data_IF_283493844018
#
_entry.id   IF_283493844018
#
_cell.length_a   1.000
_cell.length_b   1.000
_cell.length_c   1.000
_cell.angle_alpha   90.00
_cell.angle_beta   90.00
_cell.angle_gamma   90.00
#
_symmetry.space_group_name_H-M   'P 1'
#
loop_
_entity.id
_entity.type
_entity.pdbx_description
1 polymer ?
#
# COMPACT_ATOMS: atom_id res chain seq x y z
N UNK A 1 -6.34 -1.92 -21.99
CA UNK A 1 -7.45 -2.85 -22.71
C UNK A 1 -7.37 -3.83 -21.60
N UNK A 2 -8.41 -3.82 -21.51
CA UNK A 2 -9.18 -5.08 -20.61
C UNK A 2 -9.08 -6.76 -20.32
N UNK A 3 -8.48 -6.73 -19.12
CA UNK A 3 -7.74 -8.25 -18.96
C UNK A 3 -8.60 -8.69 -17.50
N UNK A 4 -8.84 -9.88 -17.81
CA UNK A 4 -9.16 -10.58 -16.06
C UNK A 4 -7.62 -11.17 -15.40
N UNK A 5 -7.66 -10.90 -14.37
CA UNK A 5 -6.50 -10.87 -13.73
C UNK A 5 -6.66 -10.96 -12.43
N UNK A 6 -5.83 -12.11 -11.36
CA UNK A 6 -5.63 -12.24 -10.01
C UNK A 6 -5.32 -11.21 -9.34
N UNK A 7 -5.52 -10.50 -8.25
CA UNK A 7 -5.06 -9.26 -7.37
C UNK A 7 -3.24 -9.19 -7.77
N UNK A 8 -2.15 -10.29 -7.12
CA UNK A 8 -0.89 -10.22 -7.05
C UNK A 8 -0.78 -9.96 -8.76
N UNK A 9 -1.12 -10.36 -9.89
CA UNK A 9 -1.33 -9.69 -11.59
C UNK A 9 -1.22 -8.75 -11.73
N UNK A 10 -2.43 -8.59 -11.00
CA UNK A 10 -3.13 -6.77 -10.94
C UNK A 10 -1.72 -5.58 -10.70
N UNK A 11 -1.15 -5.89 -9.18
CA UNK A 11 -0.30 -5.11 -8.57
C UNK A 11 0.79 -5.37 -9.67
N UNK A 12 1.71 -6.48 -9.95
CA UNK A 12 2.37 -6.30 -10.84
C UNK A 12 2.59 -5.58 -12.11
N UNK A 13 1.34 -5.71 -12.65
CA UNK A 13 0.96 -4.95 -13.83
C UNK A 13 0.86 -3.39 -13.32
N UNK A 14 0.14 -2.98 -12.35
CA UNK A 14 -0.03 -1.47 -11.68
C UNK A 14 1.79 -0.64 -11.55
N UNK A 15 2.34 -1.73 -10.82
CA UNK A 15 3.71 -1.25 -10.51
C UNK A 15 4.39 -1.22 -12.18
N UNK A 16 4.36 -2.00 -12.84
CA UNK A 16 5.05 -2.14 -14.22
C UNK A 16 4.78 -0.62 -15.03
N UNK A 17 3.34 -0.68 -14.97
CA UNK A 17 2.91 0.87 -15.93
C UNK A 17 2.52 1.79 -14.93
N UNK A 18 3.16 2.21 -13.74
CA UNK A 18 3.77 2.94 -12.63
C UNK A 18 5.35 3.55 -13.04
N UNK A 19 6.04 2.65 -13.90
CA UNK A 19 7.29 2.96 -14.10
C UNK A 19 8.03 2.23 -13.31
N UNK A 20 7.65 1.47 -12.54
CA UNK A 20 8.67 0.49 -11.52
C UNK A 20 10.01 0.15 -12.43
N UNK A 21 10.91 0.38 -11.82
CA UNK A 21 12.65 -0.09 -12.62
C UNK A 21 13.22 -1.15 -11.71
N UNK A 22 12.93 -1.52 -10.43
CA UNK A 22 13.90 -2.68 -9.98
C UNK A 22 12.53 -3.24 -9.19
N UNK A 23 12.53 -4.54 -8.60
CA UNK A 23 11.76 -5.48 -7.90
C UNK A 23 12.75 -6.56 -7.04
N UNK A 24 12.85 -6.57 -5.87
CA UNK A 24 13.55 -7.63 -5.09
C UNK A 24 13.05 -7.58 -4.02
N UNK A 25 12.97 -9.31 -3.78
CA UNK A 25 11.53 -10.01 -3.05
C UNK A 25 11.90 -10.97 -2.16
N UNK A 26 11.42 -11.31 -1.16
CA UNK A 26 11.40 -12.63 -0.54
C UNK A 26 9.84 -13.78 -0.85
N UNK A 27 10.03 -14.76 -1.42
CA UNK A 27 8.90 -15.79 -1.62
C UNK A 27 8.28 -15.59 -0.43
N UNK A 28 6.56 -15.94 -0.40
CA UNK A 28 6.10 -15.80 0.77
C UNK A 28 4.35 -15.84 0.37
N UNK A 29 4.05 -17.16 0.25
CA UNK A 29 2.45 -17.34 0.18
C UNK A 29 1.75 -16.35 1.42
N UNK A 30 0.43 -15.27 0.63
CA UNK A 30 -0.06 -15.43 -0.41
C UNK A 30 0.67 -14.10 -1.46
N UNK A 31 1.79 -13.43 -1.30
CA UNK A 31 2.59 -12.48 -2.15
C UNK A 31 3.54 -12.87 -3.55
N UNK A 32 3.82 -13.93 -3.22
CA UNK A 32 5.18 -14.69 -4.08
C UNK A 32 4.72 -14.17 -5.86
N UNK A 33 3.60 -14.53 -6.30
CA UNK A 33 2.92 -13.95 -7.47
C UNK A 33 3.34 -12.59 -8.36
N UNK A 34 3.13 -11.79 -7.18
CA UNK A 34 3.58 -10.27 -7.58
C UNK A 34 5.25 -10.38 -8.73
N UNK A 35 6.26 -10.97 -7.36
CA UNK A 35 7.17 -10.88 -8.62
C UNK A 35 7.56 -11.92 -9.45
N UNK A 36 6.85 -13.02 -9.39
CA UNK A 36 6.57 -13.99 -10.58
C UNK A 36 6.50 -13.08 -11.68
N UNK A 37 5.13 -12.11 -11.37
CA UNK A 37 4.49 -11.42 -13.17
C UNK A 37 5.23 -10.70 -13.34
N UNK A 38 5.82 -9.57 -12.03
CA UNK A 38 7.07 -8.83 -12.64
C UNK A 38 8.16 -9.63 -13.28
N UNK A 39 8.75 -10.59 -12.88
CA UNK A 39 10.08 -11.25 -13.68
C UNK A 39 9.88 -11.70 -15.00
N UNK A 40 8.55 -11.72 -15.83
CA UNK A 40 7.97 -11.39 -16.84
C UNK A 40 7.91 -10.48 -17.87
N UNK A 41 8.41 -8.89 -17.43
CA UNK A 41 9.22 -8.07 -17.95
C UNK A 41 10.53 -7.79 -18.01
N UNK A 42 11.11 -7.60 -19.19
CA UNK A 42 12.37 -8.25 -20.15
C UNK A 42 13.23 -6.65 -19.75
N UNK A 43 12.33 -5.70 -19.14
CA UNK A 43 13.16 -3.98 -18.97
C UNK A 43 13.31 -3.48 -17.66
N UNK A 44 12.74 -4.37 -16.35
CA UNK A 44 12.92 -3.95 -15.38
C UNK A 44 13.55 -4.85 -14.81
N UNK A 45 14.71 -5.08 -13.44
CA UNK A 45 15.73 -5.48 -12.54
C UNK A 45 14.30 -6.26 -11.86
N UNK A 46 14.22 -7.62 -11.95
CA UNK A 46 13.67 -8.18 -10.66
C UNK A 46 14.56 -9.96 -10.25
N UNK A 47 14.60 -9.23 -8.71
CA UNK A 47 15.24 -10.79 -7.95
C UNK A 47 14.43 -10.97 -6.87
N UNK A 48 15.12 -12.54 -6.59
CA UNK A 48 14.62 -12.84 -5.14
C UNK A 48 16.35 -12.77 -3.98
N UNK A 49 15.62 -12.33 -2.82
CA UNK A 49 16.63 -11.96 -1.92
C UNK A 49 16.72 -13.20 -1.25
N UNK A 50 17.80 -12.82 -0.08
CA UNK A 50 17.65 -14.06 0.63
C UNK A 50 17.23 -14.26 1.77
N UNK A 51 16.21 -12.74 2.42
CA UNK A 51 15.11 -12.45 3.45
C UNK A 51 14.36 -11.88 3.33
N UNK A 52 13.31 -11.24 3.69
CA UNK A 52 12.51 -9.84 3.16
C UNK A 52 13.26 -8.78 3.68
N UNK A 53 14.12 -8.53 4.84
CA UNK A 53 15.24 -7.28 5.26
C UNK A 53 16.17 -6.86 3.98
N UNK A 54 16.82 -7.87 3.44
CA UNK A 54 17.54 -7.98 2.60
C UNK A 54 16.90 -7.17 1.34
N UNK A 55 16.16 -7.96 0.72
CA UNK A 55 14.77 -7.58 -0.40
C UNK A 55 14.33 -6.13 -0.18
N UNK A 56 14.45 -5.53 1.17
CA UNK A 56 13.27 -4.17 1.56
C UNK A 56 14.60 -3.39 0.95
N UNK A 57 16.11 -4.10 1.86
CA UNK A 57 17.49 -2.86 1.46
C UNK A 57 17.68 -3.06 -0.12
N UNK A 58 18.12 -3.97 -0.64
CA UNK A 58 17.80 -3.44 -1.72
C UNK A 58 17.26 -2.57 -2.95
N UNK A 59 16.18 -3.08 -2.60
CA UNK A 59 14.42 -1.93 -2.92
C UNK A 59 14.57 -0.54 -2.68
N UNK A 60 15.41 -0.20 -1.29
CA UNK A 60 15.47 0.67 -0.63
C UNK A 60 16.76 1.54 -1.57
N UNK A 61 18.01 1.06 -1.57
CA UNK A 61 19.03 1.12 -2.11
C UNK A 61 18.60 1.76 -3.97
N UNK A 62 17.69 0.95 -4.76
CA UNK A 62 17.45 1.45 -5.83
C UNK A 62 16.76 3.40 -5.82
N UNK A 63 15.53 3.25 -4.67
CA UNK A 63 15.27 4.14 -4.63
C UNK A 63 15.84 5.50 -4.47
N UNK A 64 16.43 5.43 -3.20
CA UNK A 64 17.78 6.45 -2.61
C UNK A 64 18.50 6.72 -4.14
N UNK A 65 18.79 5.66 -5.01
CA UNK A 65 19.55 6.09 -5.92
C UNK A 65 18.60 6.94 -7.66
N UNK A 66 17.57 6.69 -7.16
CA UNK A 66 16.48 7.46 -7.86
C UNK A 66 15.48 6.74 -8.43
N UNK A 67 15.24 5.24 -8.81
CA UNK A 67 14.87 4.57 -9.40
C UNK A 67 13.38 4.26 -8.62
N UNK A 68 13.02 4.38 -9.09
CA UNK A 68 11.42 3.61 -8.78
C UNK A 68 11.50 1.99 -8.42
N UNK A 69 10.92 1.66 -7.10
CA UNK A 69 11.42 0.54 -6.63
C UNK A 69 10.37 -0.15 -5.76
N UNK A 70 10.25 -1.58 -5.60
CA UNK A 70 9.29 -2.41 -4.88
C UNK A 70 9.98 -3.67 -4.25
N UNK A 71 9.35 -3.91 -2.77
CA UNK A 71 9.48 -5.21 -2.50
C UNK A 71 8.28 -5.88 -2.10
N UNK A 72 8.52 -6.83 -2.17
CA UNK A 72 6.87 -7.91 -1.81
C UNK A 72 7.23 -9.64 -1.11
N UNK A 73 6.53 -9.47 0.56
CA UNK A 73 6.41 -9.92 1.34
C UNK A 73 5.06 -10.27 1.87
N UNK A 74 5.02 -11.44 2.39
CA UNK A 74 4.51 -11.62 3.55
C UNK A 74 3.80 -10.99 4.67
N UNK A 75 2.64 -11.23 5.32
CA UNK A 75 2.95 -10.39 6.44
C UNK A 75 3.78 -10.98 8.03
N UNK A 76 4.22 -12.06 7.79
CA UNK A 76 5.49 -12.24 8.92
C UNK A 76 6.78 -12.15 8.21
N UNK A 77 6.82 -11.92 6.92
CA UNK A 77 8.27 -11.33 6.05
C UNK A 77 8.39 -9.83 6.47
N UNK A 78 7.06 -9.21 7.10
CA UNK A 78 7.12 -7.82 7.49
C UNK A 78 7.74 -7.42 8.62
N UNK A 79 7.49 -8.62 9.79
CA UNK A 79 8.53 -8.38 10.90
C UNK A 79 9.72 -8.79 10.38
N UNK A 80 10.29 -9.16 9.42
CA UNK A 80 11.55 -9.41 9.31
C UNK A 80 11.75 -7.96 8.66
N UNK A 81 11.28 -7.36 7.88
CA UNK A 81 11.73 -5.84 7.25
C UNK A 81 11.49 -5.01 7.80
N UNK A 82 10.90 -5.05 9.25
CA UNK A 82 10.47 -4.25 10.23
C UNK A 82 11.79 -3.28 10.85
N UNK A 83 12.88 -3.16 10.65
CA UNK A 83 13.97 -2.49 10.97
C UNK A 83 14.06 -1.46 9.75
N UNK A 84 14.24 -2.03 8.53
CA UNK A 84 14.30 -0.77 7.43
C UNK A 84 13.26 -0.34 7.25
N UNK A 85 11.96 -0.44 7.84
CA UNK A 85 10.78 0.07 7.45
C UNK A 85 10.77 1.36 8.27
N UNK A 86 10.93 1.33 9.26
CA UNK A 86 10.93 2.15 10.48
C UNK A 86 12.57 3.10 10.07
N UNK A 87 13.23 2.40 9.36
CA UNK A 87 14.51 3.17 8.94
C UNK A 87 13.74 4.69 7.60
N UNK A 88 13.61 3.70 6.98
CA UNK A 88 12.88 4.26 5.79
C UNK A 88 11.99 5.31 5.93
N UNK A 89 11.34 5.49 7.15
CA UNK A 89 10.00 6.22 7.27
C UNK A 89 10.80 7.83 7.48
N UNK A 90 12.20 7.39 8.47
CA UNK A 90 12.86 8.82 8.40
C UNK A 90 13.84 9.46 7.45
N UNK A 91 14.76 8.36 6.75
CA UNK A 91 15.28 8.58 5.26
C UNK A 91 14.09 9.11 4.24
N UNK A 92 13.90 9.12 4.18
CA UNK A 92 12.22 9.31 2.96
C UNK A 92 13.13 8.12 1.68
N UNK A 93 12.47 8.80 0.66
CA UNK A 93 12.57 8.58 -0.50
C UNK A 93 13.33 8.89 -1.47
N UNK A 94 14.22 8.88 -2.49
CA UNK A 94 14.33 9.76 -3.78
C UNK A 94 13.41 9.23 -5.37
N UNK A 95 13.48 8.21 -5.31
CA UNK A 95 12.57 7.28 -6.47
C UNK A 95 11.51 6.93 -5.73
N UNK A 96 10.22 6.87 -6.22
CA UNK A 96 9.40 6.38 -5.27
C UNK A 96 9.32 4.55 -4.83
N UNK A 97 8.71 4.45 -3.69
CA UNK A 97 8.97 2.87 -3.04
C UNK A 97 7.74 2.52 -2.50
N UNK A 98 6.98 1.51 -3.00
CA UNK A 98 6.12 0.80 -2.42
C UNK A 98 6.64 -0.90 -2.01
N UNK A 99 6.12 -0.78 -0.94
CA UNK A 99 6.24 -1.85 -0.61
C UNK A 99 4.97 -3.09 -0.40
N UNK A 100 4.70 -4.01 -0.91
CA UNK A 100 4.16 -4.80 -1.02
C UNK A 100 3.42 -5.80 -0.14
N UNK A 101 2.39 -5.97 1.00
CA UNK A 101 2.19 -6.43 1.80
C UNK A 101 0.98 -7.39 1.91
N UNK A 102 1.17 -8.95 2.11
CA UNK A 102 0.02 -9.61 1.74
C UNK A 102 -0.14 -10.03 3.15
N UNK A 103 -1.47 -10.10 3.92
CA UNK A 103 -1.83 -10.73 5.09
C UNK A 103 -2.85 -12.08 4.95
N UNK A 104 -2.54 -13.17 5.50
CA UNK A 104 -3.32 -14.35 5.56
C UNK A 104 -4.40 -14.35 6.89
N UNK A 105 -5.29 -13.29 6.43
CA UNK A 105 -6.07 -13.90 7.75
C UNK A 105 -6.78 -14.88 8.81
N UNK A 106 -7.47 -15.89 7.71
CA UNK A 106 -7.37 -17.50 7.62
C UNK A 106 -6.50 -18.23 7.96
N UNK A 107 -5.11 -17.72 7.83
CA UNK A 107 -3.87 -18.55 8.12
C UNK A 107 -3.71 -19.75 7.23
N UNK A 108 -4.59 -19.55 5.90
CA UNK A 108 -4.60 -20.70 4.92
C UNK A 108 -2.60 -21.31 4.24
N UNK A 109 -1.60 -20.17 4.41
CA UNK A 109 -0.15 -20.77 4.16
C UNK A 109 0.69 -20.06 5.43
N UNK A 110 -0.19 -19.75 6.82
CA UNK A 110 0.48 -19.03 7.82
C UNK A 110 0.58 -19.54 9.53
N UNK A 111 1.60 -19.17 9.73
CA UNK A 111 1.70 -19.51 11.18
C UNK A 111 0.75 -18.90 12.22
N UNK A 112 0.44 -17.54 12.01
CA UNK A 112 -0.46 -16.95 12.71
C UNK A 112 -0.91 -15.84 11.59
N UNK A 113 -1.92 -15.38 12.21
CA UNK A 113 -2.80 -14.08 11.70
C UNK A 113 -2.27 -12.82 12.55
N UNK A 114 -1.88 -11.91 11.50
CA UNK A 114 -1.50 -10.34 12.00
C UNK A 114 -1.86 -9.67 11.15
N UNK A 115 -2.09 -8.16 11.76
CA UNK A 115 -2.78 -6.83 10.77
C UNK A 115 -1.69 -5.83 10.54
N UNK A 116 -1.20 -6.26 9.43
CA UNK A 116 -0.17 -5.32 8.83
C UNK A 116 -0.39 -3.78 9.25
N UNK A 117 -1.71 -3.13 9.22
CA UNK A 117 -2.45 -1.82 9.18
C UNK A 117 -1.50 -1.36 10.92
N UNK A 118 -1.19 -2.18 11.47
CA UNK A 118 -0.08 -1.80 13.33
C UNK A 118 1.23 -1.25 12.61
N UNK A 119 1.73 -2.16 11.42
CA UNK A 119 3.35 -1.26 10.88
C UNK A 119 2.95 -0.17 10.60
N UNK A 120 2.02 0.08 9.64
CA UNK A 120 1.87 1.82 9.26
C UNK A 120 1.53 2.36 10.06
N UNK A 121 0.64 2.39 10.98
CA UNK A 121 0.56 3.27 11.70
C UNK A 121 1.76 3.39 12.84
N UNK A 122 2.70 2.34 13.54
CA UNK A 122 3.83 2.75 14.21
C UNK A 122 4.95 3.07 13.21
N UNK A 123 4.99 3.24 12.36
CA UNK A 123 6.42 3.57 10.97
C UNK A 123 5.87 4.75 10.65
N UNK A 124 4.55 5.36 10.61
CA UNK A 124 3.82 6.59 10.31
C UNK A 124 4.41 6.68 8.45
N UNK A 125 4.00 5.56 8.09
CA UNK A 125 4.36 4.80 6.89
C UNK A 125 2.82 4.95 6.25
N UNK A 126 2.47 5.92 5.15
CA UNK A 126 0.77 5.74 4.48
C UNK A 126 0.77 4.09 3.60
N UNK A 127 -0.63 3.53 4.06
CA UNK A 127 -0.86 2.71 3.39
C UNK A 127 -2.23 2.63 2.66
N UNK A 128 -2.22 1.68 1.88
CA UNK A 128 -2.86 1.71 0.62
C UNK A 128 -3.51 -0.10 0.72
N UNK A 129 -4.98 0.33 1.10
CA UNK A 129 -5.93 -1.11 0.68
C UNK A 129 -6.82 -1.23 -0.51
N UNK A 130 -6.43 -1.67 -1.45
CA UNK A 130 -7.24 -2.45 -2.51
C UNK A 130 -8.56 -3.53 -2.21
N UNK A 131 -9.84 -3.16 -2.85
CA UNK A 131 -10.91 -4.18 -2.37
C UNK A 131 -11.04 -5.14 -3.65
N UNK A 132 -10.67 -4.72 -4.66
CA UNK A 132 -10.11 -5.68 -5.71
C UNK A 132 -8.84 -5.87 -6.91
N UNK A 133 -9.14 -6.86 -7.91
CA UNK A 133 -7.88 -6.50 -8.39
C UNK A 133 -8.01 -5.23 -9.58
N UNK A 134 -8.99 -4.93 -9.83
CA UNK A 134 -9.08 -3.37 -10.33
C UNK A 134 -8.66 -2.30 -9.59
N UNK A 135 -8.97 -1.97 -8.56
CA UNK A 135 -8.24 -1.20 -7.00
C UNK A 135 -6.55 -1.62 -6.90
N UNK A 136 -6.51 -2.51 -6.99
CA UNK A 136 -4.88 -3.35 -6.62
C UNK A 136 -4.09 -2.82 -7.93
N UNK A 137 -4.75 -3.02 -9.03
CA UNK A 137 -3.76 -2.62 -10.34
C UNK A 137 -3.77 -0.63 -9.80
N UNK A 138 -4.96 0.02 -9.90
CA UNK A 138 -4.83 1.55 -9.84
C UNK A 138 -3.70 1.87 -8.40
N UNK A 139 -4.05 1.36 -7.39
CA UNK A 139 -3.40 2.00 -6.20
C UNK A 139 -1.98 1.43 -6.40
N UNK A 140 -1.38 0.42 -6.60
CA UNK A 140 -0.12 -0.18 -7.50
C UNK A 140 0.86 0.99 -8.35
N UNK A 141 -0.16 1.29 -9.40
CA UNK A 141 0.38 2.59 -10.67
C UNK A 141 0.28 3.65 -9.77
N UNK A 142 -0.53 4.33 -9.04
CA UNK A 142 -0.41 5.55 -8.36
C UNK A 142 0.69 5.62 -6.90
N UNK A 143 0.75 4.81 -6.48
CA UNK A 143 1.76 4.50 -5.09
C UNK A 143 2.71 5.24 -5.01
N UNK A 144 3.56 4.83 -6.51
CA UNK A 144 4.72 5.44 -6.27
C UNK A 144 4.66 7.39 -6.53
N UNK A 145 4.08 7.92 -6.97
CA UNK A 145 3.55 8.92 -7.54
C UNK A 145 2.90 9.49 -5.56
N UNK A 146 1.96 9.40 -4.95
CA UNK A 146 2.32 9.24 -3.45
C UNK A 146 3.24 9.29 -2.90
N UNK A 147 4.56 8.04 -3.10
CA UNK A 147 5.64 7.81 -2.75
C UNK A 147 6.19 9.49 -2.52
N UNK A 148 6.62 9.74 -4.10
CA UNK A 148 7.65 10.68 -3.85
C UNK A 148 7.48 12.19 -3.59
N UNK A 149 5.57 11.97 -3.85
CA UNK A 149 4.77 13.72 -3.38
C UNK A 149 5.58 14.02 -1.79
N UNK A 150 5.21 12.50 -1.02
CA UNK A 150 5.14 13.02 0.91
C UNK A 150 6.93 12.25 0.82
N UNK A 151 7.83 12.15 0.08
CA UNK A 151 9.43 11.21 0.23
C UNK A 151 9.29 9.96 1.20
N UNK A 152 7.76 9.50 1.20
CA UNK A 152 8.32 8.17 2.10
C UNK A 152 7.81 6.76 1.41
N UNK A 153 8.26 5.55 1.83
CA UNK A 153 7.79 4.39 1.47
C UNK A 153 6.44 4.56 1.39
N UNK A 154 5.49 3.58 0.54
CA UNK A 154 4.02 3.41 0.48
C UNK A 154 4.02 2.06 1.12
N UNK A 155 3.35 1.45 1.56
CA UNK A 155 2.67 0.35 2.29
C UNK A 155 1.16 0.01 1.06
N UNK A 156 1.72 -1.22 0.39
CA UNK A 156 0.47 -1.57 -0.17
C UNK A 156 -0.42 -3.05 0.57
N UNK A 157 -0.95 -3.08 0.80
CA UNK A 157 -1.81 -3.98 2.02
C UNK A 157 -2.53 -4.85 0.86
N UNK A 158 -2.78 -6.11 0.94
CA UNK A 158 -3.81 -7.06 0.02
C UNK A 158 -3.82 -7.75 1.10
N UNK A 159 -4.96 -9.22 1.35
CA UNK A 159 -5.21 -10.21 2.03
C UNK A 159 -5.04 -10.97 0.87
N UNK A 160 -5.13 -12.53 1.48
CA UNK A 160 -5.41 -13.94 0.34
C UNK A 160 -6.35 -13.50 -0.65
N UNK A 161 -7.44 -13.07 -0.03
CA UNK A 161 -9.03 -13.27 -1.12
C UNK A 161 -8.39 -12.37 -2.45
N UNK A 162 -7.87 -11.21 -1.82
CA UNK A 162 -7.69 -9.98 -3.00
C UNK A 162 -6.65 -10.51 -3.86
N UNK A 163 -5.57 -11.30 -3.02
CA UNK A 163 -4.64 -11.98 -3.81
C UNK A 163 -4.51 -12.53 -4.91
N UNK A 164 -5.45 -13.99 -4.60
CA UNK A 164 -5.90 -14.84 -5.88
C UNK A 164 -7.35 -14.71 -6.07
N UNK A 165 -7.97 -13.63 -6.32
CA UNK A 165 -9.51 -13.74 -6.45
C UNK A 165 -9.25 -12.97 -7.75
N UNK A 166 -10.29 -13.38 -9.07
CA UNK A 166 -10.23 -12.56 -9.97
C UNK A 166 -11.10 -11.54 -10.41
N UNK A 167 -10.57 -10.52 -11.24
CA UNK A 167 -11.84 -9.35 -11.47
C UNK A 167 -11.36 -8.53 -12.99
N UNK A 168 -11.43 -8.26 -13.76
CA UNK A 168 -11.62 -7.33 -14.89
C UNK A 168 -10.79 -5.83 -14.46
N UNK A 169 -9.82 -6.03 -14.88
CA UNK A 169 -8.75 -4.77 -15.01
C UNK A 169 -8.51 -4.21 -16.52
N UNK A 170 -8.58 -2.37 -16.19
CA UNK A 170 -8.45 -1.67 -17.28
C UNK A 170 -6.93 -1.24 -17.37
N UNK A 171 -6.27 -1.88 -17.83
CA UNK A 171 -5.24 -1.45 -17.95
C UNK A 171 -4.36 -0.16 -18.89
N UNK A 172 -3.42 0.43 -18.67
CA UNK A 172 -3.28 2.08 -18.88
C UNK A 172 -1.98 1.22 -19.93
N UNK A 173 -1.55 2.57 -20.53
CA UNK A 173 -0.20 2.99 -21.39
C UNK A 173 0.71 2.58 -20.16
N UNK A 174 1.97 2.05 -20.61
CA UNK A 174 2.64 2.38 -19.33
C UNK A 174 3.72 3.54 -19.34
N UNK A 175 3.56 3.85 -17.95
CA UNK A 175 5.07 5.23 -17.67
C UNK A 175 6.44 4.36 -18.15
N UNK A 176 7.31 5.03 -18.87
CA UNK A 176 8.52 4.68 -18.95
C UNK A 176 9.09 4.63 -17.56
N UNK A 177 10.40 3.35 -17.01
CA UNK A 177 10.90 4.29 -15.38
C UNK A 177 12.07 5.07 -15.79
N UNK A 178 12.35 5.77 -15.04
CA UNK A 178 12.71 7.04 -15.07
C UNK A 178 14.10 7.45 -13.60
N UNK A 179 15.28 6.98 -14.07
CA UNK A 179 16.24 7.36 -12.75
C UNK A 179 16.67 8.88 -12.87
N UNK A 180 15.63 9.19 -11.60
CA UNK A 180 16.30 10.67 -10.76
C UNK A 180 17.56 10.83 -10.76
N UNK A 181 18.17 11.58 -10.45
CA UNK A 181 19.62 12.47 -10.32
C UNK A 181 19.73 12.28 -8.60
N UNK A 182 20.75 11.47 -8.60
CA UNK A 182 21.16 11.36 -6.79
C UNK A 182 21.68 12.87 -6.29
N UNK A 183 21.21 13.34 -5.40
CA UNK A 183 21.61 14.33 -4.13
C UNK A 183 22.37 13.81 -3.41
N UNK A 184 23.59 13.80 -3.13
CA UNK A 184 24.08 13.50 -1.98
C UNK A 184 23.63 14.60 -0.71
N UNK A 185 22.90 13.65 0.07
CA UNK A 185 22.24 14.40 1.33
C UNK A 185 22.69 13.44 2.73
N UNK A 186 23.93 13.72 3.22
CA UNK A 186 24.37 12.83 4.56
C UNK A 186 23.17 12.97 5.70
N UNK A 187 23.04 13.90 5.46
CA UNK A 187 21.95 15.00 6.55
C UNK A 187 20.41 14.05 6.34
N UNK A 188 20.04 13.82 5.28
CA UNK A 188 18.94 13.26 5.04
C UNK A 188 19.04 11.62 4.61
N UNK A 189 19.90 10.89 4.43
CA UNK A 189 19.86 9.45 4.25
C UNK A 189 20.89 9.05 5.44
N UNK A 190 21.37 9.39 5.94
CA UNK A 190 22.35 9.11 6.95
C UNK A 190 21.93 8.66 8.70
N UNK A 191 21.14 7.95 8.85
CA UNK A 191 20.17 7.75 10.36
C UNK A 191 20.85 7.69 11.54
N UNK A 192 22.23 8.75 11.49
CA UNK A 192 22.88 8.71 12.45
C UNK A 192 21.90 9.38 13.87
N UNK A 193 21.96 9.42 15.49
CA UNK A 193 21.45 9.89 16.47
C UNK A 193 20.80 11.68 16.06
N UNK A 194 21.94 12.05 15.92
CA UNK A 194 22.12 13.72 15.65
C UNK A 194 21.17 13.89 14.41
N UNK A 195 20.77 12.89 13.20
CA UNK A 195 20.36 13.35 11.81
C UNK A 195 18.68 12.83 12.32
N UNK A 196 18.72 11.56 13.28
CA UNK A 196 16.80 11.13 13.25
C UNK A 196 16.35 12.24 14.13
N UNK A 197 16.91 13.33 15.11
CA UNK A 197 16.41 13.55 15.68
C UNK A 197 15.70 14.84 15.00
N UNK A 198 16.65 15.19 14.14
CA UNK A 198 16.40 16.36 13.03
C UNK A 198 15.03 16.25 12.24
N UNK A 199 15.10 14.67 11.76
CA UNK A 199 14.30 14.13 10.96
C UNK A 199 13.41 13.63 11.30
N UNK A 200 13.27 13.35 12.75
CA UNK A 200 11.57 12.84 13.41
C UNK A 200 10.71 14.61 13.58
N UNK A 201 10.90 15.59 13.60
CA UNK A 201 9.46 16.54 12.99
C UNK A 201 8.95 16.45 11.73
N UNK A 202 10.26 16.27 10.94
CA UNK A 202 10.06 16.05 9.52
C UNK A 202 8.51 14.75 9.24
N UNK A 203 8.93 13.96 9.66
CA UNK A 203 7.96 12.30 10.04
C UNK A 203 6.60 13.03 10.53
N UNK A 204 6.12 13.93 11.58
CA UNK A 204 5.32 14.17 12.42
C UNK A 204 4.52 15.04 11.22
N UNK A 205 4.86 16.10 10.86
CA UNK A 205 4.73 16.90 9.55
C UNK A 205 4.31 16.40 8.20
N UNK A 206 4.94 15.58 8.11
CA UNK A 206 4.32 14.66 6.80
C UNK A 206 2.92 13.75 7.43
N UNK A 207 3.15 13.07 8.54
CA UNK A 207 2.03 12.39 9.10
C UNK A 207 0.57 13.02 8.80
N UNK A 208 0.85 14.55 9.64
CA UNK A 208 -0.20 15.69 9.33
C UNK A 208 -0.78 15.67 7.85
N UNK A 209 0.10 16.07 6.91
CA UNK A 209 0.42 16.36 5.64
C UNK A 209 -0.78 15.15 5.13
N UNK A 210 -0.13 13.88 5.14
CA UNK A 210 -0.70 12.34 4.61
C UNK A 210 -2.21 12.38 5.16
N UNK A 211 -2.96 13.14 6.59
CA UNK A 211 -3.98 13.07 6.93
C UNK A 211 -4.94 13.50 6.56
N UNK A 212 -4.37 15.35 6.21
CA UNK A 212 -5.21 15.94 5.26
C UNK A 212 -5.53 15.30 3.86
N UNK A 213 -4.57 15.08 3.41
CA UNK A 213 -4.47 14.39 1.77
C UNK A 213 -5.62 13.17 1.73
N UNK A 214 -5.34 12.73 2.86
CA UNK A 214 -6.30 10.85 2.92
C UNK A 214 -8.01 11.51 2.70
N UNK A 215 -8.35 12.92 3.46
CA UNK A 215 -9.52 12.99 3.28
C UNK A 215 -10.28 13.38 2.06
N UNK A 216 -9.46 14.03 1.14
CA UNK A 216 -10.10 13.95 -0.34
C UNK A 216 -9.31 13.58 -1.39
N UNK A 217 -8.37 11.96 -1.49
CA UNK A 217 -7.51 11.47 -1.98
C UNK A 217 -8.66 10.77 -2.84
N UNK A 218 -8.22 10.21 -4.17
CA UNK A 218 -8.92 8.80 -5.01
C UNK A 218 -9.14 7.63 -4.32
N UNK A 219 -8.43 7.49 -3.18
CA UNK A 219 -8.41 6.12 -2.69
C UNK A 219 -9.42 5.86 -1.62
N UNK A 220 -10.24 6.91 -1.48
CA UNK A 220 -11.55 7.05 -0.39
C UNK A 220 -12.20 7.20 -1.27
N UNK A 221 -13.50 6.67 -0.81
CA UNK A 221 -14.90 6.47 -1.89
C UNK A 221 -16.69 6.83 -0.53
N UNK A 222 -17.20 7.61 -1.10
CA UNK A 222 -18.51 7.83 -0.30
C UNK A 222 -19.16 6.99 -1.57
N UNK A 223 -20.40 6.40 -1.66
CA UNK A 223 -21.12 6.19 -1.98
C UNK A 223 -22.79 6.50 -1.07
N UNK A 224 -23.19 7.45 -1.76
CA UNK A 224 -24.43 7.95 -0.96
C UNK A 224 -25.92 7.02 -1.99
N UNK A 225 -26.78 6.29 -1.07
CA UNK A 225 -27.36 5.33 -1.30
C UNK A 225 -29.12 6.36 -1.28
N UNK A 226 -29.34 7.65 -0.31
CA UNK A 226 -30.16 8.02 0.17
C UNK A 226 -30.47 7.34 1.55
N UNK A 227 -29.83 6.52 2.30
CA UNK A 227 -30.42 5.74 3.23
C UNK A 227 -29.92 6.31 4.50
N UNK A 228 -30.51 6.31 5.65
CA UNK A 228 -30.33 6.39 7.08
C UNK A 228 -28.96 5.77 7.83
N UNK A 229 -29.08 4.62 6.83
CA UNK A 229 -27.87 3.62 7.90
C UNK A 229 -26.39 3.70 6.68
N UNK A 230 -25.79 3.96 7.60
CA UNK A 230 -24.11 3.89 6.84
C UNK A 230 -23.31 3.08 7.11
N UNK A 231 -22.43 2.61 6.25
CA UNK A 231 -21.53 1.21 6.77
C UNK A 231 -20.24 2.20 6.08
N UNK A 232 -18.77 1.94 7.35
CA UNK A 232 -17.24 2.48 7.08
C UNK A 232 -16.44 1.06 6.49
N UNK A 233 -16.17 0.69 5.91
CA UNK A 233 -15.15 -0.49 5.59
C UNK A 233 -13.66 -0.40 4.58
N UNK A 234 -13.22 -1.40 4.30
CA UNK A 234 -11.98 -1.07 3.97
C UNK A 234 -11.68 -2.81 3.08
N UNK A 235 -10.40 -2.65 2.76
CA UNK A 235 -10.01 -4.09 1.39
C UNK A 235 -11.35 -4.74 1.50
N UNK A 236 -11.46 -5.89 1.36
CA UNK A 236 -11.76 -7.52 0.84
C UNK A 236 -13.48 -7.43 1.94
N UNK A 237 -13.71 -6.56 2.38
CA UNK A 237 -14.77 -6.33 3.66
C UNK A 237 -15.82 -5.48 2.90
N UNK A 238 -15.68 -4.40 1.94
CA UNK A 238 -16.14 -3.50 1.48
C UNK A 238 -16.79 -4.67 0.03
N UNK A 239 -16.39 -5.83 -0.17
CA UNK A 239 -17.00 -6.84 -1.55
C UNK A 239 -18.13 -7.34 -0.89
N UNK A 240 -17.83 -7.85 0.91
CA UNK A 240 -19.16 -8.67 1.59
C UNK A 240 -20.10 -7.33 2.07
N UNK A 241 -19.94 -6.30 2.10
CA UNK A 241 -21.21 -4.87 2.44
C UNK A 241 -21.74 -5.02 1.18
N UNK A 242 -21.06 -5.00 -0.21
CA UNK A 242 -21.57 -4.51 -1.46
C UNK A 242 -22.72 -5.89 -1.72
N UNK A 243 -21.94 -7.30 -1.54
CA UNK A 243 -23.07 -8.37 -1.73
C UNK A 243 -24.04 -8.63 -0.62
N UNK A 244 -24.05 -8.20 0.57
CA UNK A 244 -25.19 -8.74 1.35
C UNK A 244 -26.11 -7.55 1.35
N UNK A 245 -25.69 -6.23 1.18
CA UNK A 245 -26.45 -4.84 1.63
C UNK A 245 -26.58 -4.02 0.55
N UNK A 246 -25.81 -4.32 -0.89
CA UNK A 246 -26.24 -3.67 -1.94
C UNK A 246 -25.99 -1.91 -1.60
N UNK A 247 -27.24 -1.59 -2.33
CA UNK A 247 -27.95 0.00 -2.00
C UNK A 247 -28.38 0.22 -1.41
N UNK A 248 -28.91 -0.61 -0.39
CA UNK A 248 -29.79 -0.34 1.11
C UNK A 248 -29.05 0.58 2.15
N UNK A 249 -28.05 0.53 1.89
CA UNK A 249 -26.94 1.23 2.99
C UNK A 249 -26.18 2.13 2.37
N UNK A 250 -26.05 3.27 2.90
CA UNK A 250 -24.85 4.66 2.31
C UNK A 250 -23.24 3.64 2.87
N UNK A 251 -22.29 4.19 1.97
CA UNK A 251 -20.87 3.22 2.34
C UNK A 251 -19.74 4.17 2.03
N UNK A 252 -18.92 4.57 2.90
CA UNK A 252 -17.58 5.23 3.02
C UNK A 252 -16.52 4.09 3.08
N UNK A 253 -16.18 3.73 1.82
CA UNK A 253 -15.03 2.51 1.52
C UNK A 253 -13.29 3.62 1.57
N UNK A 254 -12.92 2.96 3.10
CA UNK A 254 -11.59 3.17 3.02
C UNK A 254 -10.48 2.30 2.17
N UNK A 255 -9.79 3.46 1.50
CA UNK A 255 -8.69 2.30 0.32
C UNK A 255 -7.53 3.26 0.80
N UNK A 256 -7.67 4.08 2.03
CA UNK A 256 -6.38 4.63 2.75
C UNK A 256 -6.13 4.66 4.06
N UNK A 257 -6.17 3.42 4.62
CA UNK A 257 -6.47 3.38 6.02
C UNK A 257 -5.43 3.96 6.77
N UNK A 258 -4.33 4.35 6.36
CA UNK A 258 -3.18 4.95 7.08
C UNK A 258 -2.67 5.95 6.40
N UNK A 259 -2.43 7.15 6.96
CA UNK A 259 -3.71 8.11 7.93
C UNK A 259 -4.94 7.64 7.53
N UNK A 260 -5.67 7.50 8.52
CA UNK A 260 -7.12 7.39 8.51
C UNK A 260 -7.59 9.77 7.96
N UNK A 261 -8.90 9.21 6.99
CA UNK A 261 -9.21 10.39 6.53
C UNK A 261 -10.10 10.59 7.87
N UNK A 262 -9.97 11.57 8.67
CA UNK A 262 -10.89 11.65 10.22
C UNK A 262 -12.08 12.93 9.89
N UNK A 263 -11.12 13.85 8.89
CA UNK A 263 -12.66 14.88 8.54
C UNK A 263 -13.75 13.84 7.61
N UNK A 264 -13.47 13.01 6.68
CA UNK A 264 -14.16 12.23 5.98
C UNK A 264 -14.96 11.75 6.54
N UNK A 265 -14.57 10.71 7.66
CA UNK A 265 -15.44 9.88 8.68
C UNK A 265 -16.44 10.59 9.40
N UNK A 266 -16.31 11.93 9.86
CA UNK A 266 -16.87 12.59 10.73
C UNK A 266 -17.91 13.20 10.16
N UNK A 267 -17.62 13.72 8.61
CA UNK A 267 -18.38 14.17 7.68
C UNK A 267 -19.60 12.96 7.32
N UNK A 268 -19.29 11.87 7.14
CA UNK A 268 -19.77 10.63 6.52
C UNK A 268 -20.90 9.99 7.99
N UNK A 269 -20.42 9.95 9.24
CA UNK A 269 -21.04 9.61 10.35
C UNK A 269 -22.17 10.27 10.72
N UNK A 270 -21.75 11.87 10.19
CA UNK A 270 -22.73 12.88 10.62
C UNK A 270 -24.10 12.94 9.66
N UNK A 271 -23.81 11.95 8.65
CA UNK A 271 -24.98 12.02 7.48
C UNK A 271 -25.75 11.10 7.49
N UNK A 272 -25.61 9.88 8.54
CA UNK A 272 -26.62 8.90 8.85
C UNK A 272 -27.17 9.04 10.11
N UNK A 273 -27.84 8.03 10.38
CA UNK A 273 -28.85 7.86 11.86
C UNK A 273 -28.04 6.64 12.44
N UNK A 274 -27.41 5.82 12.00
CA UNK A 274 -27.01 4.36 12.47
C UNK A 274 -25.55 4.11 11.52
N UNK A 275 -24.50 4.04 12.24
CA UNK A 275 -23.45 4.10 11.62
C UNK A 275 -23.07 2.57 11.98
N UNK A 276 -22.58 1.82 10.91
CA UNK A 276 -21.56 0.24 11.32
C UNK A 276 -20.39 0.12 10.61
N UNK A 277 -19.27 -0.28 11.07
CA UNK A 277 -18.18 -0.40 11.00
C UNK A 277 -17.28 -1.65 10.78
N UNK A 278 -17.20 -2.19 9.76
CA UNK A 278 -17.14 -3.91 9.31
C UNK A 278 -15.90 -3.59 8.33
N UNK A 279 -14.95 -4.69 9.23
CA UNK A 279 -13.50 -4.86 9.10
C UNK A 279 -13.09 -6.06 8.80
N UNK A 280 -11.97 -6.62 8.70
CA UNK A 280 -11.45 -7.74 8.84
C UNK A 280 -10.17 -7.53 9.86
N UNK A 281 -9.83 -8.82 10.57
CA UNK A 281 -9.01 -8.51 12.00
C UNK A 281 -9.05 -7.59 12.63
N UNK A 282 -8.35 -6.67 12.88
CA UNK A 282 -8.31 -5.66 14.28
C UNK A 282 -8.96 -4.80 13.47
N UNK A 283 -9.61 -3.79 14.94
CA UNK A 283 -10.63 -2.81 14.78
C UNK A 283 -9.43 -1.32 14.60
N UNK A 284 -9.61 -0.95 13.89
CA UNK A 284 -8.29 0.04 12.83
C UNK A 284 -8.86 1.65 12.73
N UNK A 285 -10.00 1.42 12.19
CA UNK A 285 -10.87 2.46 11.82
C UNK A 285 -11.55 3.16 13.13
#
# INVERSE_FOLDING_TARGET
MKKLMIGNEAVAAGLYDGGLGLASSYPGTPSTEITEFLSKYDDIHTEWAPNEKVACEVAFGASLAGMRSTCAMKHVGLNVAADPLFTLSYTGVNGGMVICVADDPAMHSSQNAQDSRHYAIASKVPMLEPADSAEAYLFAKTAFELSEQFETPVLLRMCTRIAHSQSVVETAEATPAVLKDYEKNPAKYIMMPGNAIKRHPVVEARTAALAEYANDCIYNKVENNGSKVGVITSGCSYLYVKEALGDSVNILKIGMPNPLPVKLIRDFASSVDTLYVIEELDPVI
#
